data_IF_614773235445
#
_entry.id   IF_614773235445
#
_cell.length_a   1.000
_cell.length_b   1.000
_cell.length_c   1.000
_cell.angle_alpha   90.00
_cell.angle_beta   90.00
_cell.angle_gamma   90.00
#
_symmetry.space_group_name_H-M   'P 1'
#
loop_
_entity.id
_entity.type
_entity.pdbx_description
1 polymer ?
#
# COMPACT_ATOMS: atom_id res chain seq x y z
N UNK A 1 -12.24 19.98 18.31
CA UNK A 1 -12.92 20.47 17.10
C UNK A 1 -14.06 21.43 17.62
N UNK A 2 -14.58 21.96 17.34
CA UNK A 2 -15.74 22.84 17.16
C UNK A 2 -16.54 22.75 16.44
N UNK A 3 -18.29 22.41 16.75
CA UNK A 3 -19.26 22.01 15.75
C UNK A 3 -20.23 22.77 15.81
N UNK A 4 -20.80 23.24 14.17
CA UNK A 4 -22.45 24.21 14.55
C UNK A 4 -22.90 23.32 13.46
N UNK A 5 -24.26 22.79 13.94
CA UNK A 5 -25.05 22.24 13.39
C UNK A 5 -26.64 23.54 13.25
N UNK A 6 -26.71 23.59 12.23
CA UNK A 6 -27.79 24.54 11.84
C UNK A 6 -28.45 24.12 10.39
N UNK A 7 -30.02 23.78 10.55
CA UNK A 7 -30.58 23.56 8.99
C UNK A 7 -30.24 22.42 8.66
N UNK A 8 -29.53 21.64 9.34
CA UNK A 8 -29.17 20.36 8.39
C UNK A 8 -27.54 20.32 7.90
N UNK A 9 -26.79 21.70 7.99
CA UNK A 9 -25.83 21.87 7.76
C UNK A 9 -24.89 21.25 8.91
N UNK A 10 -23.40 20.92 9.28
CA UNK A 10 -22.68 20.60 9.93
C UNK A 10 -21.61 21.74 9.66
N UNK A 11 -21.16 22.38 10.08
CA UNK A 11 -20.01 23.39 10.30
C UNK A 11 -18.75 22.78 11.19
N UNK A 12 -17.71 22.08 10.63
CA UNK A 12 -16.98 21.37 11.79
C UNK A 12 -15.61 22.25 11.06
N UNK A 13 -14.99 23.18 12.41
CA UNK A 13 -13.99 23.54 12.58
C UNK A 13 -12.81 23.05 13.93
N UNK A 14 -11.69 22.78 12.98
CA UNK A 14 -10.29 21.99 14.04
C UNK A 14 -9.11 22.05 13.47
N UNK A 15 -8.32 21.83 14.52
CA UNK A 15 -6.74 21.89 13.95
C UNK A 15 -6.53 20.54 14.01
N UNK A 16 -6.04 19.97 12.94
CA UNK A 16 -5.11 18.56 13.57
C UNK A 16 -4.18 18.43 13.79
N UNK A 17 -4.35 17.46 14.94
CA UNK A 17 -3.17 17.13 15.56
C UNK A 17 -1.86 16.45 15.11
N UNK A 18 -1.12 17.55 15.98
CA UNK A 18 0.22 17.04 16.08
C UNK A 18 0.86 16.13 16.44
N UNK A 19 0.35 15.11 17.70
CA UNK A 19 0.89 13.70 18.03
C UNK A 19 -0.08 13.08 16.76
N UNK A 20 0.73 11.94 16.09
CA UNK A 20 0.15 11.19 15.33
C UNK A 20 -0.26 9.76 16.36
N UNK A 21 0.03 9.29 17.41
CA UNK A 21 -1.25 8.53 18.46
C UNK A 21 -2.28 9.22 18.68
N UNK A 22 -2.80 10.06 18.19
CA UNK A 22 -4.04 10.15 18.32
C UNK A 22 -5.06 9.73 17.13
N UNK A 23 -6.27 8.89 17.29
CA UNK A 23 -6.85 8.53 16.74
C UNK A 23 -8.07 9.34 15.84
N UNK A 24 -8.05 9.95 14.90
CA UNK A 24 -8.86 11.27 13.91
C UNK A 24 -8.59 10.54 12.69
N UNK A 25 -8.82 8.98 12.36
CA UNK A 25 -9.37 8.32 11.61
C UNK A 25 -10.89 8.73 10.97
N UNK A 26 -11.65 8.54 11.55
CA UNK A 26 -13.06 8.90 11.25
C UNK A 26 -13.13 10.18 10.23
N UNK A 27 -12.66 11.38 11.24
CA UNK A 27 -12.34 13.10 10.42
C UNK A 27 -11.52 12.50 9.15
N UNK A 28 -10.42 11.98 9.14
CA UNK A 28 -9.68 11.81 8.16
C UNK A 28 -10.64 10.95 6.84
N UNK A 29 -11.39 10.09 7.13
CA UNK A 29 -12.17 9.19 6.35
C UNK A 29 -13.19 10.04 5.65
N UNK A 30 -13.82 9.98 6.85
CA UNK A 30 -15.54 10.31 6.43
C UNK A 30 -15.21 11.56 5.89
N UNK A 31 -15.08 12.45 6.04
CA UNK A 31 -14.47 14.32 6.23
C UNK A 31 -13.94 15.08 5.17
N UNK A 32 -12.65 14.42 5.43
CA UNK A 32 -11.18 14.96 5.10
C UNK A 32 -11.23 14.73 3.72
N UNK A 33 -11.16 13.38 3.38
CA UNK A 33 -10.75 12.78 2.27
C UNK A 33 -12.30 12.74 1.25
N UNK A 34 -13.07 12.87 1.45
CA UNK A 34 -14.13 13.16 0.57
C UNK A 34 -14.42 14.50 0.01
N UNK A 35 -13.94 15.15 1.34
CA UNK A 35 -14.27 16.90 0.83
C UNK A 35 -12.99 17.44 0.56
N UNK A 36 -12.13 16.72 -0.04
CA UNK A 36 -11.09 17.02 -1.21
C UNK A 36 -11.93 17.12 -3.05
N UNK A 37 -10.37 17.67 -3.89
CA UNK A 37 -11.25 17.79 -5.35
C UNK A 37 -10.40 16.23 -5.50
N UNK A 38 -11.33 15.49 -6.40
CA UNK A 38 -11.01 14.13 -6.72
C UNK A 38 -11.82 13.65 -6.80
N UNK A 39 -11.45 12.02 -7.80
CA UNK A 39 -12.66 10.98 -8.07
C UNK A 39 -13.30 10.46 -6.90
N UNK A 40 -13.02 11.07 -5.81
CA UNK A 40 -14.03 10.41 -4.30
C UNK A 40 -14.05 11.16 -3.47
N UNK A 41 -14.38 12.75 -4.23
CA UNK A 41 -14.98 14.18 -3.74
C UNK A 41 -16.34 13.58 -3.42
N UNK A 42 -17.08 13.63 -2.63
CA UNK A 42 -18.26 13.94 -2.11
C UNK A 42 -19.08 15.03 -2.26
N UNK A 43 -20.08 15.59 -3.14
CA UNK A 43 -20.16 16.83 -3.62
C UNK A 43 -20.93 17.80 -2.11
N UNK A 44 -21.39 16.91 -1.29
CA UNK A 44 -21.85 17.19 -0.33
C UNK A 44 -21.38 17.92 1.09
N UNK A 45 -19.71 17.43 0.70
CA UNK A 45 -18.67 17.79 1.73
C UNK A 45 -17.96 18.65 1.26
N UNK A 46 -17.46 20.16 1.82
CA UNK A 46 -16.71 20.94 1.28
C UNK A 46 -15.56 20.65 2.37
N UNK A 47 -14.16 20.56 1.97
CA UNK A 47 -12.89 20.87 2.69
C UNK A 47 -12.48 22.01 2.69
N UNK A 48 -11.96 22.66 3.42
CA UNK A 48 -11.05 24.25 3.37
C UNK A 48 -9.80 24.18 4.13
N UNK A 49 -8.88 24.50 3.72
CA UNK A 49 -7.44 24.54 4.29
C UNK A 49 -7.34 25.81 4.88
N UNK A 50 -6.81 26.11 5.61
CA UNK A 50 -6.47 27.40 6.15
C UNK A 50 -5.00 27.62 6.64
N UNK A 51 -4.26 28.16 5.48
CA UNK A 51 -2.85 28.40 5.66
C UNK A 51 -2.48 29.93 6.66
N UNK A 52 -1.74 29.54 7.64
CA UNK A 52 -1.76 30.66 8.90
C UNK A 52 -0.99 31.80 8.22
N UNK A 53 0.00 31.63 6.77
CA UNK A 53 0.84 32.26 5.94
C UNK A 53 -0.41 33.01 5.38
N UNK A 54 -1.38 32.76 4.82
CA UNK A 54 -2.39 33.32 4.04
C UNK A 54 -3.38 34.30 4.35
N UNK A 55 -3.03 34.31 6.10
CA UNK A 55 -3.82 35.30 6.81
C UNK A 55 -3.44 36.46 7.13
N UNK A 56 -3.97 37.72 6.21
CA UNK A 56 -3.24 39.53 6.05
C UNK A 56 -3.38 39.81 7.55
N UNK A 57 -4.08 39.17 8.73
CA UNK A 57 -4.06 39.57 9.79
C UNK A 57 -3.20 39.59 10.74
N UNK A 58 -2.25 38.50 10.29
CA UNK A 58 -1.25 37.95 11.27
C UNK A 58 -0.10 38.25 10.99
N UNK A 59 0.77 38.68 12.09
CA UNK A 59 2.45 39.07 12.27
C UNK A 59 2.94 38.12 11.19
N UNK A 60 3.32 37.96 9.94
CA UNK A 60 4.16 36.81 9.21
C UNK A 60 5.64 36.97 9.67
N UNK A 61 6.05 38.28 10.38
CA UNK A 61 7.49 37.88 10.85
C UNK A 61 7.72 37.20 11.64
N UNK A 62 6.64 37.05 13.03
CA UNK A 62 6.79 36.23 13.91
C UNK A 62 6.05 34.97 13.99
N UNK A 63 5.03 34.57 12.72
CA UNK A 63 5.19 33.39 12.67
C UNK A 63 6.24 32.59 11.54
N UNK A 64 7.19 33.52 11.21
CA UNK A 64 8.26 32.86 10.55
C UNK A 64 9.53 32.73 11.53
N UNK A 65 9.83 33.36 12.50
CA UNK A 65 9.96 33.59 13.71
C UNK A 65 10.30 32.25 14.06
N UNK A 66 8.26 31.72 14.77
CA UNK A 66 8.22 30.72 15.53
C UNK A 66 8.72 29.61 14.88
N UNK A 67 8.36 29.31 13.06
CA UNK A 67 8.60 28.11 12.33
C UNK A 67 10.29 28.11 12.60
N UNK A 68 11.05 28.46 12.67
CA UNK A 68 12.23 28.39 12.47
C UNK A 68 12.90 27.25 13.31
N UNK A 69 12.40 26.81 14.59
CA UNK A 69 12.71 26.00 15.55
C UNK A 69 11.54 24.49 14.94
N UNK A 70 10.76 24.51 14.06
CA UNK A 70 9.93 23.46 14.07
C UNK A 70 10.21 22.27 12.62
N UNK A 71 9.69 21.24 12.70
CA UNK A 71 10.01 20.05 12.37
C UNK A 71 8.88 20.32 11.16
N UNK A 72 9.05 19.77 10.13
CA UNK A 72 8.57 19.81 9.05
C UNK A 72 6.81 19.20 8.82
N UNK A 73 6.78 18.01 9.76
CA UNK A 73 5.68 17.78 9.95
C UNK A 73 4.90 18.58 11.36
N UNK A 74 5.43 19.54 12.21
CA UNK A 74 4.88 20.57 12.72
C UNK A 74 4.46 21.56 12.04
N UNK A 75 4.96 22.07 10.70
CA UNK A 75 4.89 23.11 10.17
C UNK A 75 3.20 22.90 9.18
N UNK A 76 3.36 21.35 8.72
CA UNK A 76 2.43 20.49 7.92
C UNK A 76 0.85 21.05 8.63
N UNK A 77 0.88 20.87 9.93
CA UNK A 77 -0.21 20.45 11.11
C UNK A 77 -0.60 22.22 11.09
N UNK A 78 0.86 22.75 11.64
CA UNK A 78 0.21 24.14 12.39
C UNK A 78 0.27 25.37 11.87
N UNK A 79 0.68 25.06 10.31
CA UNK A 79 1.31 26.32 9.76
C UNK A 79 -0.14 26.05 8.04
N UNK A 80 0.17 24.50 7.62
CA UNK A 80 -0.62 24.95 6.67
C UNK A 80 -2.03 24.17 6.80
N UNK A 81 -2.50 23.60 8.09
CA UNK A 81 -3.76 23.10 8.28
C UNK A 81 -4.01 21.47 7.60
N UNK A 82 -2.88 21.17 7.09
CA UNK A 82 -2.85 19.49 6.56
C UNK A 82 -2.80 18.42 7.73
N UNK A 83 -3.52 16.98 7.59
CA UNK A 83 -2.96 16.09 8.61
C UNK A 83 -1.79 15.46 8.33
N UNK A 84 -1.71 15.35 9.72
CA UNK A 84 -0.38 14.16 9.91
C UNK A 84 -0.95 12.88 10.12
N UNK A 85 -0.52 12.13 8.57
CA UNK A 85 -0.93 10.89 8.25
C UNK A 85 0.02 10.28 8.57
N UNK A 86 -0.88 9.29 9.51
CA UNK A 86 -0.40 7.91 10.35
C UNK A 86 0.99 8.21 9.87
N UNK A 87 1.55 8.70 11.20
CA UNK A 87 3.79 8.88 10.94
C UNK A 87 3.80 8.06 11.16
N UNK A 88 3.63 6.84 11.74
CA UNK A 88 3.83 5.39 11.71
C UNK A 88 3.52 4.09 10.64
N UNK A 89 3.20 4.64 9.52
CA UNK A 89 2.82 4.02 8.19
C UNK A 89 3.90 2.85 8.07
N UNK A 90 3.56 2.14 7.63
CA UNK A 90 4.58 0.99 7.41
C UNK A 90 5.03 1.10 6.05
N UNK A 91 4.20 1.58 5.32
CA UNK A 91 4.17 2.18 3.68
C UNK A 91 4.37 3.69 3.43
N UNK A 92 4.76 4.39 3.90
CA UNK A 92 4.82 6.15 3.99
C UNK A 92 4.27 6.77 2.83
N UNK A 93 4.99 6.00 1.55
CA UNK A 93 5.21 6.65 0.31
C UNK A 93 3.89 6.52 -0.17
N UNK A 94 3.05 5.08 -0.30
CA UNK A 94 1.56 4.81 -0.78
C UNK A 94 0.87 5.58 -1.13
N UNK A 95 0.41 6.03 -2.07
CA UNK A 95 -0.76 7.61 -2.34
C UNK A 95 -1.19 7.15 -3.59
N UNK A 96 -2.83 7.15 -3.53
CA UNK A 96 -3.85 7.18 -4.36
C UNK A 96 -3.96 8.70 -4.75
N UNK A 97 -3.29 9.78 -4.71
CA UNK A 97 -3.50 10.96 -5.47
C UNK A 97 -2.00 11.69 -5.63
N UNK A 98 -1.94 12.38 -6.85
CA UNK A 98 -1.02 12.96 -7.46
C UNK A 98 0.35 13.86 -6.23
N UNK A 99 1.18 13.46 -6.48
CA UNK A 99 2.42 13.51 -5.06
C UNK A 99 3.67 14.35 -5.62
N UNK A 100 3.99 15.25 -5.32
CA UNK A 100 5.44 15.63 -6.09
C UNK A 100 6.64 14.60 -5.36
N UNK A 101 7.21 14.28 -5.98
CA UNK A 101 9.03 13.30 -5.47
C UNK A 101 10.09 14.94 -6.08
N UNK A 102 11.20 14.76 -5.74
CA UNK A 102 11.82 15.27 -5.62
C UNK A 102 13.17 14.32 -5.59
N UNK A 103 14.02 14.04 -7.14
CA UNK A 103 14.73 13.25 -7.11
C UNK A 103 16.32 13.73 -6.66
N UNK A 104 16.48 14.53 -6.01
CA UNK A 104 17.86 15.16 -5.46
C UNK A 104 17.28 14.99 -4.11
N UNK A 105 16.11 15.02 -3.44
CA UNK A 105 16.23 14.66 -2.40
C UNK A 105 15.73 13.09 -1.85
N UNK A 106 15.63 12.77 -2.78
CA UNK A 106 14.86 11.39 -2.47
C UNK A 106 13.92 11.25 -1.71
N UNK A 107 13.25 12.47 -1.45
CA UNK A 107 11.92 12.32 -0.78
C UNK A 107 10.55 13.28 -0.98
N UNK A 108 9.42 13.02 -0.87
CA UNK A 108 8.33 13.40 -0.87
C UNK A 108 8.39 15.38 -0.90
N UNK A 109 8.17 16.16 -1.90
CA UNK A 109 8.05 18.03 -1.40
C UNK A 109 6.88 18.59 -1.73
N UNK A 110 7.49 19.56 -1.73
CA UNK A 110 6.05 20.56 -1.95
C UNK A 110 6.80 21.79 -3.29
N UNK A 111 6.33 21.46 -4.20
CA UNK A 111 6.75 22.48 -5.72
C UNK A 111 6.61 23.68 -5.34
N UNK A 112 7.66 24.43 -5.11
CA UNK A 112 7.43 26.31 -5.29
C UNK A 112 8.06 26.76 -6.35
N UNK A 113 6.98 27.45 -7.36
CA UNK A 113 7.36 28.15 -8.57
C UNK A 113 8.21 27.09 -9.24
N UNK A 114 8.39 25.78 -9.38
CA UNK A 114 8.87 24.73 -10.23
C UNK A 114 10.05 24.16 -9.81
N UNK A 115 10.30 24.35 -8.52
CA UNK A 115 11.20 23.65 -7.92
C UNK A 115 11.16 23.16 -6.26
N UNK A 116 11.99 22.23 -5.91
CA UNK A 116 11.61 21.10 -4.34
C UNK A 116 11.21 22.53 -3.31
N UNK A 117 10.77 22.48 -2.60
CA UNK A 117 10.30 23.86 -1.52
C UNK A 117 11.80 23.49 -0.55
N UNK A 118 12.59 22.37 -0.59
CA UNK A 118 13.38 22.30 0.81
C UNK A 118 14.53 23.38 0.40
N UNK A 119 16.02 23.32 1.36
CA UNK A 119 17.32 24.28 1.22
C UNK A 119 17.97 23.50 0.02
N UNK A 120 17.82 23.27 -0.59
CA UNK A 120 18.25 22.91 -2.10
C UNK A 120 17.59 22.92 -2.98
N UNK A 121 16.20 23.38 -2.95
CA UNK A 121 15.52 23.90 -4.56
C UNK A 121 16.19 23.65 -5.99
N UNK A 122 16.29 22.39 -5.60
CA UNK A 122 16.20 21.63 -7.04
C UNK A 122 14.94 21.57 -7.80
N UNK A 123 15.05 21.79 -9.08
CA UNK A 123 13.90 21.42 -10.04
C UNK A 123 14.08 20.07 -10.46
N UNK A 124 14.93 19.28 -10.02
CA UNK A 124 14.80 17.63 -10.58
C UNK A 124 13.31 17.44 -9.58
N UNK A 125 11.99 17.81 -10.18
CA UNK A 125 11.09 17.23 -9.64
C UNK A 125 10.22 16.51 -10.35
N UNK A 126 9.37 15.29 -9.86
CA UNK A 126 7.94 14.86 -10.67
C UNK A 126 6.57 14.82 -9.82
N UNK A 127 5.53 14.54 -10.98
CA UNK A 127 4.54 14.27 -10.29
C UNK A 127 4.60 12.59 -10.00
N UNK A 128 3.91 12.15 -9.25
CA UNK A 128 3.58 10.48 -8.80
C UNK A 128 2.34 10.12 -8.51
N UNK A 129 1.61 9.18 -8.88
CA UNK A 129 0.17 8.34 -8.32
C UNK A 129 1.01 6.81 -8.29
N UNK A 130 0.60 5.82 -7.26
CA UNK A 130 0.24 4.51 -7.23
C UNK A 130 -0.94 4.24 -7.90
N UNK A 131 -1.95 4.78 -7.94
CA UNK A 131 -3.30 4.43 -7.91
C UNK A 131 -3.39 4.54 -9.83
N UNK A 132 -3.33 3.96 -10.60
CA UNK A 132 -3.69 4.19 -11.94
C UNK A 132 -4.08 3.14 -13.09
N UNK A 133 -4.83 3.14 -14.07
CA UNK A 133 -4.80 2.58 -15.43
C UNK A 133 -3.34 1.88 -15.91
N UNK A 134 -3.36 0.50 -15.89
CA UNK A 134 -2.40 0.23 -16.55
C UNK A 134 -2.68 -0.47 -17.88
N UNK A 135 -1.89 -0.26 -19.07
CA UNK A 135 -1.99 -0.91 -20.39
C UNK A 135 -1.38 -2.25 -19.94
N UNK A 136 -2.09 -3.44 -19.42
CA UNK A 136 -1.47 -4.20 -19.21
C UNK A 136 -1.78 -5.67 -20.41
N UNK A 137 -0.53 -5.69 -21.11
CA UNK A 137 -0.90 -7.13 -22.19
C UNK A 137 -1.12 -8.47 -21.55
N UNK A 138 -2.26 -8.96 -22.15
CA UNK A 138 -2.61 -10.26 -21.53
C UNK A 138 -1.14 -11.70 -21.43
N UNK A 139 -0.66 -11.39 -22.32
CA UNK A 139 0.57 -12.36 -22.22
C UNK A 139 1.66 -12.13 -21.39
N UNK A 140 1.35 -11.01 -20.36
CA UNK A 140 2.29 -10.59 -19.01
C UNK A 140 1.87 -12.02 -18.16
N UNK A 141 3.12 -12.13 -17.53
CA UNK A 141 2.78 -13.17 -16.45
C UNK A 141 2.16 -12.82 -15.04
N UNK A 142 1.30 -13.02 -14.85
CA UNK A 142 0.59 -13.06 -13.35
C UNK A 142 1.03 -13.90 -12.24
N UNK A 143 1.58 -13.74 -10.81
CA UNK A 143 1.46 -13.97 -9.52
C UNK A 143 0.25 -13.87 -9.22
N UNK A 144 -0.37 -15.11 -8.57
CA UNK A 144 -1.64 -15.31 -7.83
C UNK A 144 -0.91 -15.33 -6.31
N UNK A 145 -2.13 -14.39 -5.08
CA UNK A 145 -1.15 -14.22 -3.93
C UNK A 145 -2.55 -14.66 -2.90
N UNK A 146 -2.72 -15.69 -2.07
CA UNK A 146 -3.40 -16.27 -1.38
C UNK A 146 -3.22 -16.19 -0.03
N UNK A 147 -3.82 -15.51 0.99
CA UNK A 147 -3.83 -15.93 2.84
C UNK A 147 -5.10 -16.10 3.45
N UNK A 148 -4.89 -17.20 3.72
CA UNK A 148 -6.19 -18.36 4.19
C UNK A 148 -6.71 -17.57 5.34
N UNK A 149 -7.78 -17.43 5.49
CA UNK A 149 -9.06 -17.64 6.57
C UNK A 149 -9.64 -18.03 7.24
N UNK A 150 -9.59 -18.70 7.87
CA UNK A 150 -10.99 -19.45 8.23
C UNK A 150 -12.16 -19.23 9.18
N UNK A 151 -11.84 -17.46 10.29
CA UNK A 151 -12.77 -17.29 10.47
C UNK A 151 -13.45 -15.86 10.11
N UNK A 152 -12.89 -15.11 8.86
CA UNK A 152 -13.22 -13.80 8.11
C UNK A 152 -12.86 -14.42 6.76
N UNK A 153 -13.28 -13.40 5.58
CA UNK A 153 -12.98 -13.87 4.05
C UNK A 153 -11.52 -14.22 3.45
N UNK A 154 -11.29 -15.43 2.56
CA UNK A 154 -9.62 -15.46 2.39
C UNK A 154 -9.61 -14.45 1.29
N UNK A 155 -8.12 -14.28 1.63
CA UNK A 155 -7.88 -12.57 0.85
C UNK A 155 -6.96 -13.53 -0.03
N UNK A 156 -7.06 -12.76 -1.55
CA UNK A 156 -6.23 -13.05 -2.20
C UNK A 156 -6.02 -11.49 -3.15
N UNK A 157 -4.90 -11.97 -4.35
CA UNK A 157 -4.96 -10.63 -4.98
C UNK A 157 -3.99 -11.42 -6.77
N UNK A 158 -3.68 -10.91 -7.59
CA UNK A 158 -3.06 -11.04 -8.40
C UNK A 158 -2.34 -9.67 -9.08
N UNK A 159 -1.02 -9.88 -9.19
CA UNK A 159 0.53 -9.41 -9.31
C UNK A 159 0.53 -9.46 -10.92
N UNK A 160 0.58 -8.84 -11.67
CA UNK A 160 1.16 -8.95 -13.07
C UNK A 160 2.64 -8.46 -13.05
N UNK A 161 3.69 -8.97 -13.59
CA UNK A 161 4.88 -8.22 -13.53
C UNK A 161 5.06 -8.11 -15.27
N UNK A 162 5.84 -6.76 -15.54
CA UNK A 162 5.86 -6.37 -16.63
C UNK A 162 7.52 -6.55 -17.08
N UNK A 163 8.06 -6.36 -18.49
CA UNK A 163 9.12 -6.72 -19.08
C UNK A 163 10.38 -5.72 -18.45
N UNK A 164 9.56 -4.75 -18.15
CA UNK A 164 11.22 -4.41 -17.13
C UNK A 164 11.17 -4.62 -15.19
N UNK A 165 10.12 -5.49 -14.90
CA UNK A 165 10.56 -6.34 -13.82
C UNK A 165 9.68 -4.95 -12.82
N UNK A 166 8.54 -4.59 -12.82
CA UNK A 166 7.87 -3.59 -12.93
C UNK A 166 6.27 -4.31 -12.28
N UNK A 167 5.45 -3.78 -11.38
CA UNK A 167 4.58 -4.63 -10.46
C UNK A 167 3.33 -4.27 -10.40
N UNK A 168 2.56 -4.65 -11.01
CA UNK A 168 0.97 -3.92 -11.08
C UNK A 168 -0.37 -4.82 -10.53
N UNK A 169 -0.77 -4.60 -9.03
CA UNK A 169 -1.72 -5.48 -8.18
C UNK A 169 -3.02 -4.98 -9.55
N UNK A 170 -3.24 -5.91 -9.89
CA UNK A 170 -4.53 -5.88 -11.08
C UNK A 170 -6.03 -6.25 -10.49
N UNK A 171 -5.91 -6.88 -10.05
CA UNK A 171 -6.96 -6.98 -8.97
C UNK A 171 -6.59 -8.05 -7.72
N UNK A 172 -7.83 -7.83 -6.89
CA UNK A 172 -8.10 -8.51 -5.32
C UNK A 172 -9.60 -8.57 -5.38
N UNK A 173 -9.44 -9.15 -4.47
CA UNK A 173 -10.73 -10.28 -4.17
C UNK A 173 -10.80 -10.37 -2.46
N UNK A 174 -12.18 -10.68 -1.90
CA UNK A 174 -12.08 -11.13 -0.50
C UNK A 174 -13.35 -12.23 -0.96
N UNK A 175 -13.66 -13.16 -0.30
CA UNK A 175 -14.63 -14.28 -0.68
C UNK A 175 -14.70 -15.02 0.88
N UNK A 176 -15.63 -15.18 1.31
CA UNK A 176 -16.40 -16.15 2.52
C UNK A 176 -16.73 -17.43 1.87
N UNK A 177 -16.28 -18.56 1.88
CA UNK A 177 -16.36 -19.81 1.01
C UNK A 177 -15.08 -20.67 1.94
N UNK A 178 -15.77 -21.73 1.38
CA UNK A 178 -14.61 -23.30 1.07
C UNK A 178 -13.54 -23.11 0.42
N UNK A 179 -12.21 -23.88 0.34
CA UNK A 179 -11.46 -23.87 -0.66
C UNK A 179 -11.93 -24.25 -1.99
N UNK A 180 -13.35 -25.24 -2.29
CA UNK A 180 -13.63 -25.47 -3.48
C UNK A 180 -14.50 -23.54 -4.13
N UNK A 181 -15.27 -23.31 -3.50
CA UNK A 181 -15.73 -22.00 -3.69
C UNK A 181 -14.51 -21.24 -3.86
N UNK A 182 -13.64 -20.76 -3.66
CA UNK A 182 -12.07 -20.03 -3.88
C UNK A 182 -11.86 -20.19 -4.94
N UNK A 183 -11.52 -21.58 -5.22
CA UNK A 183 -10.79 -21.83 -6.47
C UNK A 183 -11.44 -21.92 -7.38
N UNK A 184 -13.32 -21.84 -7.57
CA UNK A 184 -14.27 -21.86 -8.63
C UNK A 184 -14.22 -20.43 -8.89
N UNK A 185 -14.28 -18.97 -7.90
CA UNK A 185 -14.32 -17.87 -8.35
C UNK A 185 -12.72 -17.43 -8.80
N UNK A 186 -11.50 -18.05 -8.20
CA UNK A 186 -10.31 -17.54 -8.94
C UNK A 186 -10.09 -18.41 -10.37
N UNK A 187 -10.80 -19.40 -10.48
CA UNK A 187 -10.90 -19.76 -12.07
C UNK A 187 -11.38 -18.85 -13.01
N UNK A 188 -12.77 -18.43 -12.80
CA UNK A 188 -13.57 -17.41 -13.29
C UNK A 188 -13.04 -16.14 -13.75
N UNK A 189 -12.49 -15.75 -12.36
CA UNK A 189 -11.23 -14.67 -12.54
C UNK A 189 -10.55 -14.68 -13.86
N UNK A 190 -9.78 -15.70 -13.46
CA UNK A 190 -8.63 -15.46 -14.24
C UNK A 190 -8.74 -15.76 -15.77
N UNK A 191 -10.08 -16.69 -15.82
CA UNK A 191 -10.54 -17.01 -17.31
C UNK A 191 -11.10 -16.01 -17.92
N UNK A 192 -12.04 -15.38 -17.37
CA UNK A 192 -12.35 -13.97 -17.94
C UNK A 192 -11.36 -12.69 -18.15
N UNK A 193 -10.74 -12.31 -17.60
CA UNK A 193 -9.66 -11.83 -17.67
C UNK A 193 -8.39 -12.32 -18.49
N UNK A 194 -8.53 -13.32 -18.90
CA UNK A 194 -7.32 -14.06 -19.25
C UNK A 194 -5.86 -14.04 -18.70
N UNK A 195 -6.11 -14.18 -17.48
CA UNK A 195 -4.04 -13.67 -16.51
C UNK A 195 -3.58 -15.19 -17.34
N UNK A 196 -2.68 -15.17 -17.43
CA UNK A 196 -1.33 -15.76 -17.44
C UNK A 196 -0.64 -15.98 -16.37
N UNK A 197 -1.54 -16.75 -15.35
CA UNK A 197 -0.80 -17.30 -14.35
C UNK A 197 0.30 -17.97 -13.88
N UNK A 198 1.58 -17.71 -13.62
CA UNK A 198 2.42 -18.55 -13.50
C UNK A 198 2.96 -19.02 -12.40
N UNK A 199 2.97 -18.45 -11.21
CA UNK A 199 3.18 -18.85 -9.71
C UNK A 199 1.78 -18.38 -8.93
N UNK A 200 1.88 -19.47 -7.78
CA UNK A 200 0.61 -19.03 -6.66
C UNK A 200 1.45 -19.32 -5.66
N UNK A 201 1.10 -18.07 -4.65
CA UNK A 201 2.24 -18.29 -3.40
C UNK A 201 0.81 -18.23 -2.23
N UNK A 202 0.93 -19.16 -1.24
CA UNK A 202 -0.04 -18.97 -0.44
C UNK A 202 1.10 -18.44 1.21
N UNK A 203 0.42 -17.96 1.74
CA UNK A 203 0.87 -17.73 3.54
C UNK A 203 1.11 -19.16 3.98
N UNK A 204 2.34 -19.08 4.50
CA UNK A 204 3.20 -19.51 5.19
C UNK A 204 2.67 -20.19 6.42
N UNK A 205 2.38 -19.61 7.27
CA UNK A 205 1.57 -20.19 8.63
C UNK A 205 0.25 -20.30 8.35
N UNK A 206 -0.54 -20.07 7.74
CA UNK A 206 -2.18 -20.48 7.19
C UNK A 206 -2.00 -21.82 6.86
N UNK A 207 -1.52 -21.78 5.45
CA UNK A 207 -1.02 -22.45 4.73
C UNK A 207 -0.38 -23.86 5.52
N UNK A 208 0.27 -23.63 6.23
CA UNK A 208 0.58 -25.03 7.09
C UNK A 208 -0.37 -25.05 8.08
N UNK A 209 -1.11 -24.89 8.59
CA UNK A 209 -1.81 -24.84 9.54
C UNK A 209 -3.41 -25.46 9.53
N UNK A 210 -3.66 -26.72 10.12
CA UNK A 210 -4.99 -27.73 10.19
C UNK A 210 -6.43 -26.90 9.40
N UNK A 211 -6.52 -27.68 8.53
CA UNK A 211 -8.17 -26.61 8.31
C UNK A 211 -9.35 -27.21 8.55
N UNK A 212 -8.87 -28.01 9.40
CA UNK A 212 -10.51 -28.47 10.49
C UNK A 212 -10.00 -29.44 11.02
N UNK A 213 -10.80 -30.17 11.61
CA UNK A 213 -11.08 -31.60 12.58
C UNK A 213 -10.58 -32.61 11.98
N UNK A 214 -10.42 -32.81 10.31
CA UNK A 214 -9.53 -33.78 9.78
C UNK A 214 -7.69 -33.52 10.37
N UNK A 215 -7.40 -34.64 11.28
CA UNK A 215 -5.78 -34.63 12.13
C UNK A 215 -4.96 -34.72 10.60
N UNK A 216 -3.76 -33.82 10.37
CA UNK A 216 -3.07 -33.96 9.55
C UNK A 216 -3.25 -33.13 8.38
N UNK A 217 -4.07 -32.64 8.02
CA UNK A 217 -4.69 -31.81 6.46
C UNK A 217 -4.48 -30.34 7.21
N UNK A 218 -3.75 -29.62 6.30
CA UNK A 218 -3.46 -28.54 5.88
C UNK A 218 -4.40 -27.79 4.98
N UNK A 219 -4.50 -26.04 5.10
CA UNK A 219 -4.87 -25.58 4.50
C UNK A 219 -4.32 -25.30 2.82
N UNK A 220 -3.12 -25.64 2.79
CA UNK A 220 -2.40 -25.65 1.55
C UNK A 220 -2.89 -27.01 0.58
N UNK A 221 -3.30 -28.17 1.81
CA UNK A 221 -3.47 -29.50 1.19
C UNK A 221 -5.36 -29.33 0.87
N UNK A 222 -6.39 -28.93 1.87
CA UNK A 222 -7.37 -28.52 0.89
C UNK A 222 -7.37 -27.38 0.04
N UNK A 223 -6.79 -26.57 -0.27
CA UNK A 223 -7.19 -25.91 -1.58
C UNK A 223 -6.42 -26.83 -3.11
N UNK A 224 -5.56 -27.58 -2.56
CA UNK A 224 -4.52 -28.61 -3.42
C UNK A 224 -5.75 -29.58 -3.86
N UNK A 225 -6.63 -29.85 -3.21
CA UNK A 225 -7.72 -30.88 -3.35
C UNK A 225 -8.67 -30.13 -4.23
N UNK A 226 -9.23 -28.98 -3.85
CA UNK A 226 -9.95 -27.47 -4.51
C UNK A 226 -9.29 -27.81 -6.22
N UNK A 227 -8.06 -28.00 -6.25
CA UNK A 227 -7.10 -27.62 -7.43
C UNK A 227 -6.99 -26.27 -7.80
N UNK A 228 -7.21 -25.69 -6.59
CA UNK A 228 -6.05 -24.65 -6.34
C UNK A 228 -4.73 -24.39 -5.97
N UNK A 229 -3.78 -25.25 -6.27
CA UNK A 229 -2.43 -25.61 -5.98
C UNK A 229 -1.50 -24.50 -5.98
N UNK A 230 -0.93 -23.94 -4.52
CA UNK A 230 -0.18 -22.70 -3.92
C UNK A 230 1.08 -23.60 -3.26
N UNK A 231 2.30 -22.86 -3.89
CA UNK A 231 3.74 -23.01 -3.51
C UNK A 231 3.42 -21.86 -1.67
N UNK A 232 4.10 -22.35 -0.78
CA UNK A 232 4.30 -21.47 0.25
C UNK A 232 5.30 -20.39 0.03
N UNK A 233 4.71 -19.39 0.53
CA UNK A 233 5.59 -17.75 0.11
C UNK A 233 6.94 -18.19 1.53
N UNK A 234 7.80 -17.07 1.38
CA UNK A 234 8.78 -17.12 2.60
C UNK A 234 7.26 -15.46 2.89
N UNK A 235 8.01 -15.58 4.38
CA UNK A 235 7.59 -14.89 5.15
C UNK A 235 8.28 -13.79 6.20
N UNK A 236 9.46 -13.81 5.31
CA UNK A 236 10.45 -12.77 5.97
C UNK A 236 10.59 -11.13 5.97
N UNK A 237 11.11 -10.29 6.42
CA UNK A 237 10.59 -9.15 6.83
C UNK A 237 11.32 -7.79 5.56
N UNK A 238 12.28 -8.90 4.86
CA UNK A 238 12.46 -8.14 3.78
C UNK A 238 11.48 -7.23 2.79
N UNK A 239 10.44 -8.41 2.86
CA UNK A 239 9.51 -7.49 1.38
C UNK A 239 8.61 -6.65 1.76
N UNK A 240 8.55 -6.40 3.36
CA UNK A 240 8.15 -4.70 3.33
C UNK A 240 8.85 -3.58 2.81
N UNK A 241 10.34 -3.90 2.87
CA UNK A 241 11.73 -2.84 3.05
C UNK A 241 11.31 -3.00 1.14
N UNK A 242 11.31 -3.34 0.49
CA UNK A 242 11.43 -3.79 -0.87
C UNK A 242 9.92 -3.35 -1.80
N UNK A 243 8.94 -3.33 -0.59
CA UNK A 243 7.47 -2.28 -1.07
C UNK A 243 8.00 -1.03 -1.16
N UNK A 244 8.86 -0.83 -0.25
CA UNK A 244 9.05 0.83 0.15
C UNK A 244 10.31 1.11 -1.02
N UNK A 245 10.94 0.36 -1.57
CA UNK A 245 11.84 0.77 -2.50
C UNK A 245 11.29 1.11 -3.94
N UNK A 246 10.31 -0.10 -4.12
CA UNK A 246 9.34 0.24 -5.42
C UNK A 246 8.00 1.06 -5.50
N UNK A 247 8.08 1.43 -3.68
CA UNK A 247 7.06 2.85 -3.95
C UNK A 247 7.53 4.53 -4.32
N UNK A 248 9.01 4.35 -4.83
CA UNK A 248 9.80 5.15 -4.91
C UNK A 248 9.34 5.44 -6.43
N UNK A 249 9.48 6.92 -6.95
CA UNK A 249 9.63 6.55 -8.67
C UNK A 249 11.32 7.07 -8.68
N UNK A 250 11.54 5.68 -9.88
CA UNK A 250 12.55 5.54 -10.56
C UNK A 250 13.20 6.76 -11.29
N UNK A 251 14.56 7.17 -11.10
CA UNK A 251 15.13 8.25 -11.48
C UNK A 251 15.24 8.39 -13.22
N UNK A 252 15.41 7.00 -13.94
CA UNK A 252 15.73 7.06 -14.74
C UNK A 252 13.92 7.30 -15.49
N UNK A 253 13.03 6.13 -15.28
CA UNK A 253 11.54 5.94 -15.65
C UNK A 253 10.48 7.26 -15.58
N UNK A 254 11.27 7.70 -14.24
CA UNK A 254 10.60 8.64 -13.14
C UNK A 254 9.01 8.47 -13.09
N UNK A 255 8.59 7.17 -13.10
CA UNK A 255 7.24 6.65 -12.37
C UNK A 255 7.83 5.78 -11.12
N UNK A 256 6.65 5.02 -10.54
CA UNK A 256 6.83 4.19 -9.30
C UNK A 256 6.71 3.20 -9.98
N UNK A 257 7.29 2.07 -9.18
CA UNK A 257 7.82 0.56 -9.93
C UNK A 257 7.07 -0.19 -9.18
N UNK A 258 5.71 0.03 -8.33
CA UNK A 258 5.04 -0.92 -8.02
C UNK A 258 3.06 0.23 -8.00
N UNK A 259 2.46 -0.36 -8.51
CA UNK A 259 1.46 0.13 -9.50
C UNK A 259 -0.06 -0.70 -8.94
N UNK A 260 -1.26 0.02 -8.40
CA UNK A 260 -2.66 -0.38 -8.05
C UNK A 260 -3.34 0.09 -9.07
N UNK A 261 -4.22 -1.52 -9.50
CA UNK A 261 -5.48 -0.86 -10.30
C UNK A 261 -6.47 0.12 -9.63
N UNK A 262 -7.23 0.75 -10.08
CA UNK A 262 -8.33 1.58 -9.28
C UNK A 262 -8.87 0.74 -8.76
N UNK A 263 -9.75 -0.06 -9.64
CA UNK A 263 -10.35 -1.59 -8.65
C UNK A 263 -10.47 -1.87 -7.64
N UNK A 264 -9.13 -1.96 -7.48
CA UNK A 264 -8.77 -2.89 -6.10
C UNK A 264 -8.80 -1.77 -4.39
N UNK A 265 -9.56 -1.56 -4.56
CA UNK A 265 -10.54 -0.56 -3.50
C UNK A 265 -9.72 -0.87 -1.93
N UNK A 266 -9.90 -2.33 -2.01
CA UNK A 266 -9.52 -2.81 -0.08
C UNK A 266 -8.33 -2.65 -0.36
N UNK A 267 -7.33 -3.20 -0.99
CA UNK A 267 -5.71 -2.95 -1.08
C UNK A 267 -5.29 -1.79 -0.88
N UNK A 268 -5.91 -0.95 -1.74
CA UNK A 268 -5.64 0.68 -2.15
C UNK A 268 -6.08 1.45 -0.59
N UNK A 269 -6.91 0.98 0.41
CA UNK A 269 -7.51 1.18 1.68
C UNK A 269 -6.58 0.72 2.82
N UNK A 270 -6.23 -0.51 2.77
CA UNK A 270 -5.42 -1.13 3.51
C UNK A 270 -3.36 -0.74 3.27
N UNK A 271 -3.18 -0.44 2.24
CA UNK A 271 -1.86 0.23 1.96
C UNK A 271 -1.88 1.49 2.61
N UNK A 272 -2.81 2.40 2.17
CA UNK A 272 -3.05 3.59 2.77
C UNK A 272 -2.77 3.74 4.58
N UNK A 273 -2.97 2.79 5.19
CA UNK A 273 -3.55 2.65 6.72
C UNK A 273 -2.68 1.60 7.75
N UNK A 274 -1.90 1.00 6.93
CA UNK A 274 -1.16 -0.16 7.26
C UNK A 274 -0.13 0.45 8.07
N UNK A 275 -0.21 0.45 9.73
CA UNK A 275 0.92 0.48 10.94
C UNK A 275 1.61 0.14 11.43
N UNK A 276 2.48 0.60 11.80
CA UNK A 276 3.52 -0.11 13.19
C UNK A 276 2.40 -0.68 14.45
N UNK A 277 2.20 -1.38 15.33
CA UNK A 277 2.11 -1.42 16.56
C UNK A 277 2.40 -0.39 17.32
N UNK A 278 1.56 0.37 18.50
CA UNK A 278 2.15 1.26 19.41
C UNK A 278 2.11 0.56 20.94
N UNK A 279 3.33 0.61 21.88
CA UNK A 279 3.58 0.23 22.72
C UNK A 279 2.04 0.65 23.62
N UNK A 280 1.09 0.22 24.05
CA UNK A 280 0.14 0.31 25.19
C UNK A 280 0.77 0.52 26.75
N UNK A 281 1.03 2.08 26.89
CA UNK A 281 1.45 2.73 28.05
C UNK A 281 2.92 2.23 28.45
N UNK A 282 3.82 3.45 28.04
CA UNK A 282 5.30 3.51 28.43
C UNK A 282 5.90 4.50 27.91
N UNK A 283 6.37 6.01 28.60
CA UNK A 283 7.04 6.78 27.53
C UNK A 283 8.15 6.77 27.01
N UNK A 284 8.89 5.31 27.32
CA UNK A 284 10.53 5.51 26.45
C UNK A 284 10.52 3.89 25.82
N UNK A 285 9.73 3.35 24.97
CA UNK A 285 10.18 1.94 24.31
C UNK A 285 10.04 2.72 22.91
N UNK A 286 11.10 2.10 22.12
CA UNK A 286 11.11 2.21 20.23
C UNK A 286 9.54 1.39 19.84
N UNK A 287 9.26 1.65 18.84
CA UNK A 287 8.26 1.24 18.43
C UNK A 287 8.38 -0.35 18.37
N UNK A 288 7.12 -1.22 18.56
CA UNK A 288 7.32 -2.43 18.32
C UNK A 288 7.63 -2.68 16.58
N UNK A 289 8.34 -3.51 16.29
CA UNK A 289 8.49 -4.57 14.84
C UNK A 289 7.39 -4.89 14.51
N UNK A 290 6.33 -5.26 15.14
CA UNK A 290 5.29 -5.63 14.86
C UNK A 290 3.92 -4.83 14.08
N UNK A 291 3.63 -5.16 13.28
CA UNK A 291 2.18 -4.27 12.45
C UNK A 291 1.23 -4.27 13.20
N UNK A 292 0.09 -3.18 13.20
CA UNK A 292 -1.14 -3.80 13.68
C UNK A 292 -1.84 -4.88 12.84
N UNK A 293 -2.47 -5.63 13.43
CA UNK A 293 -3.40 -6.89 13.11
C UNK A 293 -4.70 -5.98 11.78
N UNK A 294 -4.58 -4.92 12.02
CA UNK A 294 -5.94 -3.92 10.92
C UNK A 294 -5.29 -3.77 9.56
N UNK A 295 -6.09 -3.92 8.49
CA UNK A 295 -5.35 -3.62 7.53
C UNK A 295 -4.34 -4.38 7.30
N UNK A 296 -3.87 -5.28 7.69
CA UNK A 296 -2.83 -5.71 7.26
C UNK A 296 -2.28 -7.04 6.09
N UNK A 297 -3.93 -7.63 5.78
CA UNK A 297 -4.19 -8.97 4.56
C UNK A 297 -3.23 -8.48 3.25
N UNK A 298 -3.42 -7.43 2.47
CA UNK A 298 -2.92 -6.90 1.44
C UNK A 298 -1.49 -6.82 1.45
N UNK A 299 -1.57 -5.96 2.53
CA UNK A 299 -0.02 -5.38 2.91
C UNK A 299 0.96 -6.92 3.01
N UNK A 300 0.59 -7.70 3.56
CA UNK A 300 1.03 -9.58 3.83
C UNK A 300 1.45 -9.66 2.61
N UNK A 301 0.01 -9.99 1.30
CA UNK A 301 0.44 -10.33 0.17
C UNK A 301 1.45 -9.91 -0.76
N UNK A 302 1.46 -8.64 -0.34
CA UNK A 302 2.60 -8.11 -1.31
C UNK A 302 3.61 -8.23 -0.76
N UNK A 303 3.92 -8.20 0.55
CA UNK A 303 4.88 -8.89 1.21
C UNK A 303 5.45 -10.33 0.42
N UNK A 304 4.63 -11.10 0.73
CA UNK A 304 4.84 -12.12 -0.21
C UNK A 304 5.57 -12.64 -1.55
N UNK A 305 4.82 -11.49 -2.25
CA UNK A 305 5.40 -11.14 -3.77
C UNK A 305 6.76 -10.94 -3.67
N UNK A 306 6.90 -9.55 -3.32
CA UNK A 306 7.91 -9.00 -2.82
C UNK A 306 9.12 -9.74 -1.73
N UNK A 307 8.74 -10.75 -1.30
CA UNK A 307 10.15 -11.69 -0.60
C UNK A 307 10.92 -12.60 -1.88
N UNK A 308 9.34 -13.34 -2.89
CA UNK A 308 10.00 -14.32 -3.96
C UNK A 308 10.88 -13.27 -4.82
N UNK A 309 9.74 -11.73 -5.23
CA UNK A 309 10.98 -11.24 -6.27
C UNK A 309 10.95 -11.91 -7.38
N UNK A 310 9.46 -11.73 -8.32
CA UNK A 310 9.49 -12.35 -9.44
C UNK A 310 9.81 -11.28 -10.54
N UNK A 311 11.12 -12.15 -11.27
CA UNK A 311 11.46 -11.28 -12.62
C UNK A 311 10.40 -11.47 -13.52
N UNK A 312 10.51 -10.89 -14.79
CA UNK A 312 9.33 -11.38 -15.82
C UNK A 312 10.11 -12.34 -16.76
N UNK A 313 11.66 -12.37 -16.60
CA UNK A 313 12.22 -13.57 -17.43
C UNK A 313 12.12 -14.65 -16.90
N UNK A 314 11.84 -14.77 -15.50
CA UNK A 314 12.35 -16.14 -14.80
C UNK A 314 10.77 -16.86 -15.33
N UNK A 315 9.15 -15.88 -14.62
CA UNK A 315 7.92 -16.65 -14.95
C UNK A 315 7.79 -16.94 -16.52
N UNK A 316 8.48 -16.09 -17.50
CA UNK A 316 7.95 -16.26 -19.15
C UNK A 316 8.74 -17.66 -19.66
N UNK A 317 10.22 -17.18 -19.38
CA UNK A 317 11.12 -18.34 -20.29
C UNK A 317 10.89 -19.65 -18.97
N UNK A 318 10.31 -19.86 -17.98
CA UNK A 318 10.71 -20.46 -16.78
C UNK A 318 12.25 -20.65 -16.08
N UNK A 319 12.34 -20.51 -14.90
CA UNK A 319 14.25 -20.92 -13.89
C UNK A 319 15.00 -21.27 -15.25
N UNK A 320 16.41 -20.58 -15.46
CA UNK A 320 17.19 -20.70 -15.97
C UNK A 320 17.68 -22.02 -15.65
N UNK A 321 17.48 -23.08 -15.95
CA UNK A 321 18.34 -24.82 -15.92
C UNK A 321 19.93 -24.48 -15.68
N UNK A 322 20.20 -24.08 -14.65
CA UNK A 322 21.93 -23.86 -14.31
C UNK A 322 22.07 -25.44 -14.50
N UNK A 323 22.87 -26.04 -15.84
CA UNK A 323 22.84 -27.49 -15.77
C UNK A 323 24.21 -26.98 -15.92
N UNK A 324 25.18 -27.36 -14.54
CA UNK A 324 26.46 -27.74 -14.13
C UNK A 324 27.23 -28.57 -14.88
N UNK A 325 28.13 -27.98 -16.09
CA UNK A 325 28.24 -29.25 -16.57
C UNK A 325 29.29 -30.59 -15.51
N UNK A 326 28.86 -31.43 -15.80
CA UNK A 326 29.36 -32.43 -15.03
C UNK A 326 28.39 -33.44 -14.29
N UNK A 327 27.33 -32.94 -13.98
CA UNK A 327 26.13 -34.42 -12.97
C UNK A 327 25.17 -34.95 -13.56
N UNK A 328 26.42 -35.66 -13.96
CA UNK A 328 25.44 -37.07 -14.52
C UNK A 328 23.63 -37.44 -14.33
N UNK A 329 22.72 -37.76 -15.16
CA UNK A 329 21.61 -38.00 -14.53
C UNK A 329 21.80 -39.75 -13.99
N UNK A 330 21.22 -39.85 -12.94
CA UNK A 330 21.11 -41.18 -12.85
C UNK A 330 21.91 -41.43 -10.96
N UNK A 331 21.04 -41.80 -10.20
CA UNK A 331 21.45 -42.16 -8.41
C UNK A 331 20.10 -41.51 -7.58
N UNK A 332 19.25 -42.80 -7.86
CA UNK A 332 18.18 -42.69 -6.60
C UNK A 332 17.35 -42.63 -6.83
#
# INVERSE_FOLDING_TARGET
ARVIDAGGRIILSMSWKDDPSIPVDWIFDDVYEPGLPGPNKNPDTEWIELDTRKNIHIDQISVRKKMAGWSEETKKVRIYGQPLRFSNRIHPLFTDLETTWCFACSSNCISLNGKCGCEKQSDDIGSYCHVGEQDIIETWPVVFLLDPHPRKPHMFGWVVVDPNDDYHLLVDGELDGDPADVAAYVGEVEESMKLDVKLRLIDPNMGQSPAGARRGITWKDEFDAAGLRCDLADDSDVGRQRINQFLKPDPSTRKPRLTVDPRCQTSITQLKRYVWDDFRRTQERDLKQKPKPKYDDFPTLLKYHFNWLPEFRMLYAGAQILTRPGTRRGAY
#
